data_IF_574972628860
#
_entry.id   IF_574972628860
#
_cell.length_a   1.000
_cell.length_b   1.000
_cell.length_c   1.000
_cell.angle_alpha   90.00
_cell.angle_beta   90.00
_cell.angle_gamma   90.00
#
_symmetry.space_group_name_H-M   'P 1'
#
loop_
_entity.id
_entity.type
_entity.pdbx_description
1 polymer ?
#
# COMPACT_ATOMS: atom_id res chain seq x y z
N UNK A 1 -8.61 -6.77 52.19
CA UNK A 1 -9.77 -5.70 51.69
C UNK A 1 -9.31 -5.95 49.97
N UNK A 2 -9.75 -5.79 49.53
CA UNK A 2 -9.34 -5.75 47.65
C UNK A 2 -10.62 -4.81 47.11
N UNK A 3 -9.86 -3.76 46.27
CA UNK A 3 -10.76 -2.83 45.91
C UNK A 3 -10.00 -3.10 44.14
N UNK A 4 -10.96 -3.67 43.34
CA UNK A 4 -11.13 -3.19 42.15
C UNK A 4 -11.30 -2.29 41.34
N UNK A 5 -10.21 -1.25 40.53
CA UNK A 5 -11.09 -0.51 40.06
C UNK A 5 -11.21 -0.68 38.53
N UNK A 6 -12.29 -0.75 37.83
CA UNK A 6 -12.84 -1.02 36.56
C UNK A 6 -13.16 0.36 35.87
N UNK A 7 -11.94 0.92 34.66
CA UNK A 7 -11.79 1.52 33.98
C UNK A 7 -12.57 1.44 32.51
N UNK A 8 -14.24 2.07 33.17
CA UNK A 8 -15.26 2.10 32.30
C UNK A 8 -15.02 2.40 30.66
N UNK A 9 -13.67 2.76 30.30
CA UNK A 9 -13.14 3.38 28.81
C UNK A 9 -12.91 2.03 27.77
N UNK A 10 -12.58 0.79 28.42
CA UNK A 10 -11.40 -0.16 28.06
C UNK A 10 -12.78 -0.83 27.14
N UNK A 11 -14.09 -0.78 27.07
CA UNK A 11 -14.92 -1.27 26.32
C UNK A 11 -15.23 -0.57 24.59
N UNK A 12 -14.99 0.60 24.64
CA UNK A 12 -14.95 1.23 23.61
C UNK A 12 -13.87 1.34 23.02
N UNK A 13 -12.85 1.64 23.54
CA UNK A 13 -11.37 1.22 22.61
C UNK A 13 -11.00 -0.49 22.10
N UNK A 14 -11.62 -1.37 22.90
CA UNK A 14 -11.46 -2.86 21.97
C UNK A 14 -12.95 -2.81 20.94
N UNK A 15 -13.52 -1.84 21.18
CA UNK A 15 -14.86 -2.28 19.80
C UNK A 15 -13.73 -0.97 18.34
N UNK A 16 -13.51 0.04 18.86
CA UNK A 16 -12.74 0.17 18.17
C UNK A 16 -11.65 -0.12 17.37
N UNK A 17 -10.97 -0.97 18.33
CA UNK A 17 -10.00 -1.81 17.79
C UNK A 17 -10.34 -2.93 17.20
N UNK A 18 -11.43 -3.31 17.31
CA UNK A 18 -11.66 -4.35 16.05
C UNK A 18 -12.22 -3.94 15.05
N UNK A 19 -13.27 -2.92 14.92
CA UNK A 19 -13.35 -2.32 13.58
C UNK A 19 -12.24 -1.94 12.44
N UNK A 20 -11.16 -1.27 13.11
CA UNK A 20 -9.63 -0.88 12.52
C UNK A 20 -9.92 -2.30 12.02
N UNK A 21 -9.20 -2.98 12.64
CA UNK A 21 -8.75 -4.08 12.17
C UNK A 21 -9.38 -4.89 11.32
N UNK A 22 -10.91 -5.00 11.42
CA UNK A 22 -11.66 -5.50 10.35
C UNK A 22 -11.73 -4.72 8.44
N UNK A 23 -11.25 -3.28 9.07
CA UNK A 23 -11.56 -2.26 7.69
C UNK A 23 -9.60 -2.44 7.12
N UNK A 24 -9.16 -2.50 8.45
CA UNK A 24 -7.71 -2.78 7.77
C UNK A 24 -7.00 -3.19 6.40
N UNK A 25 -7.37 -3.93 6.12
CA UNK A 25 -6.66 -5.05 4.67
C UNK A 25 -7.09 -4.46 3.68
N UNK A 26 -8.69 -3.81 3.55
CA UNK A 26 -9.31 -2.96 2.27
C UNK A 26 -8.92 -1.71 2.29
N UNK A 27 -8.41 -1.20 3.49
CA UNK A 27 -8.46 0.16 3.64
C UNK A 27 -6.63 0.27 2.97
N UNK A 28 -6.28 -1.05 3.75
CA UNK A 28 -4.89 -0.58 2.91
C UNK A 28 -4.22 -1.21 1.54
N UNK A 29 -5.47 -1.92 1.17
CA UNK A 29 -5.45 -2.53 -0.09
C UNK A 29 -5.84 -0.65 -1.15
N UNK A 30 -6.81 0.09 -0.69
CA UNK A 30 -7.07 0.85 -1.60
C UNK A 30 -5.69 2.03 -1.63
N UNK A 31 -5.42 1.77 -0.46
CA UNK A 31 -3.85 3.12 -0.73
C UNK A 31 -2.31 2.17 -1.49
N UNK A 32 -2.61 0.83 -1.28
CA UNK A 32 -1.57 0.25 -2.49
C UNK A 32 -1.92 0.28 -4.06
N UNK A 33 -2.85 -0.26 -4.35
CA UNK A 33 -3.59 0.38 -5.56
C UNK A 33 -3.62 1.70 -5.94
N UNK A 34 -3.49 3.22 -5.18
CA UNK A 34 -3.33 3.99 -5.62
C UNK A 34 -1.57 3.95 -5.82
N UNK A 35 -0.77 3.74 -5.17
CA UNK A 35 0.31 3.85 -5.24
C UNK A 35 0.52 2.87 -6.55
N UNK A 36 -0.13 1.91 -6.98
CA UNK A 36 0.08 0.95 -8.34
C UNK A 36 -0.25 1.63 -9.57
N UNK A 37 -1.33 2.72 -9.32
CA UNK A 37 -1.99 3.32 -10.41
C UNK A 37 -0.70 4.68 -10.84
N UNK A 38 -0.21 4.97 -9.83
CA UNK A 38 0.64 5.90 -9.39
C UNK A 38 2.08 4.79 -10.71
N UNK A 39 2.21 3.98 -10.18
CA UNK A 39 3.67 3.33 -10.36
C UNK A 39 3.43 2.61 -12.47
N UNK A 40 2.13 2.19 -12.47
CA UNK A 40 1.94 2.20 -13.90
C UNK A 40 1.46 3.51 -14.67
N UNK A 41 1.60 4.24 -14.34
CA UNK A 41 1.91 6.03 -14.93
C UNK A 41 2.93 6.11 -15.00
N UNK A 42 4.27 5.75 -14.66
CA UNK A 42 5.24 6.31 -14.78
C UNK A 42 6.10 5.05 -15.50
N UNK A 43 5.89 3.75 -15.07
CA UNK A 43 6.54 2.68 -15.87
C UNK A 43 6.96 3.06 -17.39
N UNK A 44 8.06 2.85 -17.67
CA UNK A 44 8.51 2.89 -19.23
C UNK A 44 7.91 2.17 -20.25
N UNK A 45 7.26 1.96 -21.45
CA UNK A 45 6.51 1.50 -22.27
C UNK A 45 6.91 1.16 -23.42
N UNK A 46 7.41 -0.39 -23.79
CA UNK A 46 7.98 -1.14 -24.51
C UNK A 46 6.96 -1.91 -25.20
N UNK A 47 6.28 -2.93 -24.44
CA UNK A 47 5.29 -3.88 -25.24
C UNK A 47 4.35 -3.36 -24.05
N UNK A 48 4.27 -2.98 -22.80
CA UNK A 48 2.99 -2.79 -22.43
C UNK A 48 3.08 -4.00 -21.16
N UNK A 49 3.69 -5.15 -21.20
CA UNK A 49 4.01 -6.38 -20.24
C UNK A 49 3.99 -5.72 -18.90
N UNK A 50 5.35 -5.21 -18.54
CA UNK A 50 5.88 -4.35 -17.18
C UNK A 50 4.68 -3.74 -16.81
N UNK A 51 4.30 -3.00 -17.25
CA UNK A 51 3.42 -1.89 -16.91
C UNK A 51 1.70 -2.76 -16.47
N UNK A 52 1.66 -3.76 -16.98
CA UNK A 52 0.40 -4.32 -16.86
C UNK A 52 0.69 -5.86 -15.91
N UNK A 53 1.82 -5.93 -15.57
CA UNK A 53 2.17 -7.24 -14.69
C UNK A 53 2.58 -6.10 -13.50
N UNK A 54 1.87 -4.86 -12.79
CA UNK A 54 2.29 -4.05 -11.11
C UNK A 54 0.87 -4.15 -11.38
N UNK A 55 0.78 -5.01 -9.16
CA UNK A 55 -0.41 -5.25 -8.64
C UNK A 55 -0.08 -4.66 -7.31
N UNK A 56 -1.20 -4.48 -6.71
CA UNK A 56 -1.17 -4.84 -4.95
C UNK A 56 -1.83 -5.80 -4.59
N UNK A 57 -1.29 -5.80 -3.42
CA UNK A 57 -2.44 -7.02 -2.48
C UNK A 57 -2.18 -6.23 -1.24
N UNK A 58 -2.74 -6.95 -0.38
CA UNK A 58 -2.95 -6.65 1.12
C UNK A 58 -3.14 -8.20 1.92
N UNK A 59 -1.99 -7.65 3.12
CA UNK A 59 -2.32 -9.19 3.85
C UNK A 59 -2.17 -8.74 5.56
N UNK A 60 -3.47 -9.16 5.94
CA UNK A 60 -3.05 -8.67 7.31
C UNK A 60 -3.40 -7.05 7.76
N UNK A 61 -1.97 -6.50 8.44
CA UNK A 61 -1.75 -4.91 8.75
C UNK A 61 -0.11 -4.76 7.52
N UNK A 62 -0.57 -5.48 6.45
CA UNK A 62 0.86 -4.66 5.57
C UNK A 62 -0.07 -4.77 4.18
N UNK A 63 0.57 -4.15 3.13
CA UNK A 63 -0.18 -4.14 1.77
C UNK A 63 1.28 -4.24 0.95
N UNK A 64 1.47 -4.73 -0.16
CA UNK A 64 2.33 -4.88 -1.24
C UNK A 64 2.28 -4.24 -2.66
N UNK A 65 2.83 -3.78 -3.25
CA UNK A 65 3.24 -3.24 -4.72
C UNK A 65 4.17 -4.26 -5.32
N UNK A 66 3.73 -4.48 -6.36
CA UNK A 66 5.11 -5.37 -6.75
C UNK A 66 4.69 -5.20 -8.41
N UNK A 67 5.78 -5.53 -9.47
CA UNK A 67 6.26 -5.97 -10.67
C UNK A 67 5.89 -7.03 -10.94
N UNK A 68 5.66 -8.10 -11.81
CA UNK A 68 5.66 -9.75 -11.99
C UNK A 68 7.04 -9.58 -13.07
N UNK A 69 7.21 -8.78 -13.73
CA UNK A 69 8.51 -9.15 -14.96
C UNK A 69 9.40 -9.23 -14.11
N UNK A 70 10.39 -10.41 -14.56
CA UNK A 70 11.73 -10.95 -14.21
C UNK A 70 12.62 -9.60 -14.47
N UNK A 71 12.43 -8.31 -15.66
CA UNK A 71 13.48 -7.79 -15.60
C UNK A 71 12.92 -6.34 -14.95
N UNK A 72 11.91 -6.19 -14.33
CA UNK A 72 11.27 -5.15 -13.72
C UNK A 72 12.70 -4.49 -12.83
N UNK A 73 13.64 -5.32 -11.53
CA UNK A 73 14.79 -4.51 -11.19
C UNK A 73 15.62 -4.13 -12.21
N UNK A 74 16.10 -4.45 -13.24
CA UNK A 74 16.94 -3.72 -14.20
C UNK A 74 16.27 -2.62 -14.38
N UNK A 75 14.91 -2.34 -14.68
CA UNK A 75 14.53 -1.20 -15.19
C UNK A 75 14.53 -0.27 -13.80
N UNK A 76 14.02 -0.49 -12.94
CA UNK A 76 13.88 0.05 -11.61
C UNK A 76 15.29 0.70 -11.40
N UNK A 77 16.42 -0.02 -11.23
CA UNK A 77 18.28 0.22 -11.02
C UNK A 77 18.74 0.61 -11.49
N UNK A 78 18.48 0.08 -13.09
CA UNK A 78 19.61 0.38 -14.43
C UNK A 78 20.70 -0.96 -13.81
N UNK A 79 21.27 -0.82 -15.09
CA UNK A 79 22.54 -2.16 -15.47
C UNK A 79 23.71 -1.13 -15.54
N UNK A 80 24.73 -2.19 -15.76
CA UNK A 80 25.91 -1.79 -16.32
C UNK A 80 25.84 -1.10 -18.02
N UNK A 81 24.90 -1.24 -18.73
CA UNK A 81 24.92 -0.97 -19.87
C UNK A 81 23.62 0.04 -20.18
N UNK A 82 22.62 0.37 -19.30
CA UNK A 82 21.07 0.81 -19.45
C UNK A 82 21.15 1.44 -17.89
N UNK A 83 20.38 3.01 -18.01
CA UNK A 83 20.32 4.05 -17.22
C UNK A 83 19.13 3.56 -16.41
N UNK A 84 18.84 3.90 -15.01
CA UNK A 84 17.51 3.61 -14.33
C UNK A 84 16.50 4.13 -14.99
N UNK A 85 15.23 3.62 -15.05
CA UNK A 85 14.23 4.20 -15.54
C UNK A 85 13.01 3.75 -13.83
N UNK A 86 13.25 4.60 -12.95
CA UNK A 86 12.83 4.12 -11.90
C UNK A 86 10.67 4.50 -11.38
N UNK A 87 10.22 3.55 -11.14
CA UNK A 87 8.78 3.49 -11.33
C UNK A 87 8.25 3.14 -10.37
N UNK A 88 8.54 2.54 -9.51
CA UNK A 88 7.80 1.92 -7.86
C UNK A 88 8.37 3.26 -6.94
N UNK A 89 9.63 3.63 -6.57
CA UNK A 89 10.42 4.19 -5.68
C UNK A 89 9.73 5.70 -6.03
N UNK A 90 9.71 6.28 -7.27
CA UNK A 90 8.88 7.37 -7.65
C UNK A 90 7.48 7.81 -7.13
N UNK A 91 6.89 6.22 -7.64
CA UNK A 91 5.37 6.31 -7.18
C UNK A 91 4.42 6.13 -5.43
N UNK A 92 5.57 5.85 -5.24
CA UNK A 92 5.67 5.51 -3.59
C UNK A 92 5.52 7.02 -3.17
N UNK A 93 6.74 7.86 -3.34
CA UNK A 93 7.15 9.05 -2.69
C UNK A 93 5.63 9.99 -3.23
N UNK A 94 5.35 10.04 -4.66
CA UNK A 94 4.17 10.73 -5.51
C UNK A 94 2.58 10.55 -4.99
N UNK A 95 2.49 8.98 -4.58
CA UNK A 95 1.31 8.91 -4.28
C UNK A 95 1.23 8.95 -2.87
N UNK A 96 1.91 9.50 -1.63
CA UNK A 96 1.58 9.32 -0.16
C UNK A 96 0.77 10.27 0.50
N UNK A 97 -0.05 11.27 -0.69
CA UNK A 97 -1.07 12.02 0.06
C UNK A 97 -1.96 11.08 -0.54
N UNK A 98 -2.74 10.52 -1.86
CA UNK A 98 -3.65 10.28 -2.38
C UNK A 98 -3.47 8.09 -1.31
N UNK A 99 -2.36 7.91 -1.04
CA UNK A 99 -2.02 6.48 -0.67
C UNK A 99 -2.71 7.02 1.12
N UNK A 100 -2.76 8.38 1.92
CA UNK A 100 -3.49 8.08 3.10
C UNK A 100 -4.32 8.38 3.45
N UNK A 101 -4.71 9.31 1.92
CA UNK A 101 -6.42 9.63 1.66
C UNK A 101 -7.38 8.54 1.82
N UNK A 102 -6.87 7.23 1.10
CA UNK A 102 -7.65 6.16 0.89
C UNK A 102 -7.26 5.42 1.68
N UNK A 103 -6.75 4.96 2.77
CA UNK A 103 -6.45 4.25 3.95
C UNK A 103 -7.79 5.00 4.99
N UNK A 104 -7.29 6.13 5.08
CA UNK A 104 -8.30 7.21 6.10
C UNK A 104 -9.78 7.22 5.48
N UNK A 105 -9.53 6.63 4.31
CA UNK A 105 -11.47 6.78 4.05
C UNK A 105 -11.49 5.48 4.33
N UNK A 106 -10.73 4.36 3.67
CA UNK A 106 -11.47 2.53 3.95
C UNK A 106 -11.41 2.84 5.49
N UNK A 107 -11.12 3.13 6.39
CA UNK A 107 -11.03 3.21 7.83
C UNK A 107 -12.67 3.55 8.14
N UNK A 108 -13.03 5.03 7.55
CA UNK A 108 -14.11 5.55 7.93
C UNK A 108 -14.96 5.04 7.65
N UNK A 109 -15.34 3.91 6.55
CA UNK A 109 -16.79 3.87 5.70
C UNK A 109 -17.61 2.68 5.96
#
# INVERSE_FOLDING_TARGET
>A
MNVSISVSGSESVSAAAERINAALPQALLAGAEAVAECARGMCPVDTGALRSSISASADGTGAVVSAGEDYAVYVEFGTYKTPAQPFLAPALSAAAGEMTAAILGGLTS
#
